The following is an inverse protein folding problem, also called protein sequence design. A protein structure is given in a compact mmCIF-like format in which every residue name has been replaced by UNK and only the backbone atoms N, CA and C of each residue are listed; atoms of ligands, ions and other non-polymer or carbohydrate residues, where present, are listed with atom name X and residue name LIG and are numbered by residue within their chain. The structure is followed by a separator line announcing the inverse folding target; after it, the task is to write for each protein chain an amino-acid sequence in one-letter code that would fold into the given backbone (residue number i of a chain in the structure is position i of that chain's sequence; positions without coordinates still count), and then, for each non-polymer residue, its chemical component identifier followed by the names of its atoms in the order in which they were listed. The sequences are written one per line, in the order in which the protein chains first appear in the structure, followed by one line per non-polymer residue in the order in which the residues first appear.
data_IF_544273166875
#
_entry.id   IF_544273166875
#
_cell.length_a   1.000
_cell.length_b   1.000
_cell.length_c   1.000
_cell.angle_alpha   90.00
_cell.angle_beta   90.00
_cell.angle_gamma   90.00
#
_symmetry.space_group_name_H-M   'P 1'
#
loop_
_entity.id
_entity.type
_entity.pdbx_description
1 polymer ?
#
# COMPACT_ATOMS: atom_id res chain seq x y z
N UNK A 1 -1.91 -70.80 -27.58
CA UNK A 1 -1.19 -69.16 -27.57
C UNK A 1 -1.90 -68.09 -26.93
N UNK A 2 -1.84 -68.07 -25.47
CA UNK A 2 -2.45 -67.40 -24.68
C UNK A 2 -1.73 -65.67 -24.67
N UNK A 3 -2.60 -64.89 -25.08
CA UNK A 3 -2.75 -63.83 -25.13
C UNK A 3 -3.25 -62.56 -24.16
N UNK A 4 -1.80 -62.74 -23.32
CA UNK A 4 -1.56 -61.58 -21.86
C UNK A 4 -2.54 -59.78 -22.40
N UNK A 5 -3.25 -59.96 -21.89
CA UNK A 5 -3.56 -58.37 -22.12
C UNK A 5 -3.68 -57.48 -20.82
N UNK A 6 -2.50 -56.73 -21.22
CA UNK A 6 -2.34 -55.71 -20.38
C UNK A 6 -2.98 -54.19 -20.41
N UNK A 7 -3.74 -54.31 -18.94
CA UNK A 7 -4.84 -53.51 -18.75
C UNK A 7 -3.79 -52.23 -17.76
N UNK A 8 -3.29 -50.73 -18.65
CA UNK A 8 -2.93 -49.88 -18.03
C UNK A 8 -3.95 -49.21 -17.47
N UNK A 9 -3.99 -49.07 -16.13
CA UNK A 9 -4.79 -48.57 -15.08
C UNK A 9 -4.07 -46.73 -15.41
N UNK A 10 -4.53 -45.96 -16.34
CA UNK A 10 -3.96 -44.61 -15.69
C UNK A 10 -5.08 -43.93 -14.31
N UNK A 11 -3.97 -43.88 -13.59
CA UNK A 11 -3.92 -43.14 -12.31
C UNK A 11 -4.06 -41.21 -13.11
N UNK A 12 -5.28 -40.53 -12.84
CA UNK A 12 -5.60 -39.39 -13.03
C UNK A 12 -4.96 -38.39 -12.18
N UNK A 13 -3.39 -38.12 -12.42
CA UNK A 13 -2.57 -37.12 -11.74
C UNK A 13 -3.42 -36.07 -11.57
N UNK A 14 -3.78 -35.54 -10.06
CA UNK A 14 -4.60 -34.50 -9.94
C UNK A 14 -3.48 -33.41 -9.62
N UNK A 15 -2.96 -32.65 -10.53
CA UNK A 15 -2.42 -31.53 -10.24
C UNK A 15 -2.96 -30.63 -9.55
N UNK A 16 -2.68 -30.71 -7.96
CA UNK A 16 -3.04 -29.32 -7.63
C UNK A 16 -2.10 -28.20 -7.44
N UNK A 17 -2.86 -27.40 -8.54
CA UNK A 17 -2.03 -26.29 -8.38
C UNK A 17 -2.37 -25.48 -7.26
N UNK A 18 -1.10 -25.71 -6.65
CA UNK A 18 -0.71 -24.39 -5.34
C UNK A 18 -1.12 -23.17 -5.64
N UNK A 19 -2.10 -22.44 -5.04
CA UNK A 19 -2.42 -20.99 -5.22
C UNK A 19 -1.19 -20.31 -4.65
N UNK A 20 -0.15 -19.44 -5.81
CA UNK A 20 0.65 -18.81 -5.62
C UNK A 20 0.31 -17.68 -5.04
N UNK A 21 0.83 -17.16 -3.79
CA UNK A 21 0.89 -16.08 -3.13
C UNK A 21 1.69 -14.87 -3.84
N UNK A 22 1.43 -14.02 -4.04
CA UNK A 22 2.28 -12.94 -4.69
C UNK A 22 2.26 -11.30 -3.78
N UNK A 23 3.18 -11.12 -2.94
CA UNK A 23 2.76 -10.22 -2.22
C UNK A 23 4.29 -9.94 -2.42
N UNK A 24 4.28 -8.23 -2.61
CA UNK A 24 5.12 -7.44 -3.35
C UNK A 24 5.77 -6.58 -2.02
N UNK A 25 6.61 -5.98 -1.47
CA UNK A 25 8.48 -6.70 -1.45
C UNK A 25 7.85 -8.33 -0.85
N UNK A 26 8.55 -9.26 -1.61
CA UNK A 26 8.52 -11.00 -0.84
C UNK A 26 8.48 -10.85 0.67
N UNK A 27 7.59 -11.27 1.13
CA UNK A 27 8.29 -11.42 2.89
C UNK A 27 9.62 -12.53 3.11
N UNK A 28 9.85 -12.38 4.29
CA UNK A 28 11.14 -13.00 4.96
C UNK A 28 10.31 -14.66 4.83
N UNK A 29 9.64 -15.14 5.24
CA UNK A 29 8.88 -15.74 5.14
C UNK A 29 7.57 -16.21 5.17
N UNK A 30 6.93 -17.41 4.13
CA UNK A 30 5.66 -17.43 4.06
C UNK A 30 5.56 -19.18 4.20
N UNK A 31 4.59 -19.60 4.95
CA UNK A 31 3.60 -20.99 4.77
C UNK A 31 2.56 -20.81 4.28
N UNK A 32 2.01 -21.37 3.33
CA UNK A 32 0.70 -21.59 3.33
C UNK A 32 0.37 -22.70 3.86
N UNK A 33 -1.38 -22.58 3.98
CA UNK A 33 -1.81 -23.14 5.11
C UNK A 33 -3.00 -23.87 4.44
N UNK A 34 -3.98 -25.02 4.36
CA UNK A 34 -4.91 -25.47 3.96
C UNK A 34 -6.13 -24.47 4.49
N UNK A 35 -7.16 -24.27 3.36
CA UNK A 35 -8.50 -23.53 3.86
C UNK A 35 -8.61 -22.28 3.54
N UNK A 36 -9.52 -21.41 4.32
CA UNK A 36 -9.21 -20.03 3.62
C UNK A 36 -10.23 -19.51 5.03
N UNK A 37 -10.03 -18.03 5.29
CA UNK A 37 -10.59 -17.14 5.91
C UNK A 37 -11.64 -16.17 5.13
N UNK A 38 -12.75 -16.34 5.70
CA UNK A 38 -14.16 -15.21 5.17
C UNK A 38 -13.93 -14.45 6.10
N UNK A 39 -14.14 -13.02 5.55
CA UNK A 39 -14.36 -11.58 5.89
C UNK A 39 -16.20 -11.58 5.59
N UNK A 40 -17.04 -11.76 6.35
CA UNK A 40 -18.16 -11.23 6.02
C UNK A 40 -18.96 -10.59 7.10
N UNK A 41 -20.34 -9.99 6.78
CA UNK A 41 -20.62 -8.68 8.26
C UNK A 41 -20.75 -9.17 9.57
N UNK A 42 -20.05 -11.09 9.90
CA UNK A 42 -20.33 -11.16 10.97
C UNK A 42 -18.66 -11.29 11.94
N UNK A 43 -17.89 -11.01 10.72
CA UNK A 43 -16.56 -10.68 11.20
C UNK A 43 -16.47 -9.42 12.25
N UNK A 44 -15.42 -9.47 12.87
CA UNK A 44 -15.57 -8.55 14.19
C UNK A 44 -14.20 -8.30 13.80
N UNK A 45 -13.55 -7.02 14.42
CA UNK A 45 -11.81 -6.49 14.47
C UNK A 45 -11.80 -6.04 15.98
N UNK A 46 -10.81 -6.40 16.06
CA UNK A 46 -10.31 -6.49 17.59
C UNK A 46 -9.28 -6.14 18.10
N UNK A 47 -8.78 -5.02 18.94
CA UNK A 47 -8.12 -4.25 19.14
C UNK A 47 -7.78 -3.47 20.58
N UNK A 48 -7.21 -3.00 21.42
CA UNK A 48 -6.90 -2.85 22.43
C UNK A 48 -7.44 -1.00 22.49
N UNK A 49 -8.51 -1.06 22.85
CA UNK A 49 -9.46 0.63 22.76
C UNK A 49 -8.66 1.54 23.44
N UNK A 50 -7.79 1.56 24.15
CA UNK A 50 -6.76 2.45 24.86
C UNK A 50 -5.91 2.97 24.08
N UNK A 51 -5.63 2.37 23.11
CA UNK A 51 -4.33 2.82 22.52
C UNK A 51 -5.02 3.54 21.22
N UNK A 52 -5.14 4.73 20.82
CA UNK A 52 -4.98 5.82 20.09
C UNK A 52 -4.99 5.33 18.57
N UNK A 53 -3.75 4.55 18.35
CA UNK A 53 -2.46 4.33 17.36
C UNK A 53 -3.66 3.46 16.61
N UNK A 54 -3.43 2.44 17.97
CA UNK A 54 -4.36 0.92 16.84
C UNK A 54 -5.75 1.60 16.89
N UNK A 55 -6.14 2.11 17.48
CA UNK A 55 -7.92 2.79 17.02
C UNK A 55 -7.69 3.62 15.39
N UNK A 56 -7.11 4.32 15.48
CA UNK A 56 -6.71 4.60 13.98
C UNK A 56 -6.19 3.63 12.84
N UNK A 57 -5.31 3.01 13.11
CA UNK A 57 -4.98 1.69 12.55
C UNK A 57 -5.91 0.65 12.36
N UNK A 58 -6.67 0.51 12.97
CA UNK A 58 -8.24 -0.61 13.26
C UNK A 58 -9.03 0.61 12.26
N UNK A 59 -9.68 1.35 12.27
CA UNK A 59 -10.22 1.90 11.40
C UNK A 59 -9.97 2.20 9.82
N UNK A 60 -8.49 2.54 9.24
CA UNK A 60 -8.14 2.39 8.47
C UNK A 60 -8.17 0.92 7.62
N UNK A 61 -8.14 -0.37 8.59
CA UNK A 61 -8.58 -1.02 7.52
C UNK A 61 -9.72 -1.36 7.62
N UNK A 62 -10.80 -1.12 8.53
CA UNK A 62 -12.25 -0.99 8.27
C UNK A 62 -12.50 -0.31 7.47
N UNK A 63 -11.92 0.84 7.12
CA UNK A 63 -12.42 1.50 5.62
C UNK A 63 -11.98 1.17 4.32
N UNK A 64 -10.72 0.27 4.53
CA UNK A 64 -10.12 -0.48 3.06
C UNK A 64 -11.19 -1.37 2.73
N UNK A 65 -11.46 -2.89 3.77
CA UNK A 65 -12.44 -3.59 3.87
C UNK A 65 -13.82 -2.98 3.25
N UNK A 66 -14.32 -1.83 3.45
CA UNK A 66 -15.59 -1.62 3.49
C UNK A 66 -15.49 -1.24 1.95
N UNK A 67 -14.23 -0.27 1.74
CA UNK A 67 -14.30 -0.05 0.22
C UNK A 67 -14.12 -1.00 -0.92
N UNK A 68 -13.63 -1.94 -0.34
CA UNK A 68 -13.68 -3.15 -1.46
C UNK A 68 -14.34 -3.77 -1.84
N UNK A 69 -15.58 -3.96 -0.42
CA UNK A 69 -16.65 -5.02 -0.36
C UNK A 69 -17.92 -4.88 0.17
N UNK A 70 -17.85 -3.49 0.74
CA UNK A 70 -18.91 -2.96 1.14
C UNK A 70 -19.72 -3.33 2.71
N UNK A 71 -18.52 -4.32 3.66
CA UNK A 71 -18.58 -5.29 4.93
C UNK A 71 -17.95 -3.47 5.94
N UNK A 72 -18.72 -3.67 7.00
CA UNK A 72 -18.47 -2.85 8.19
C UNK A 72 -18.37 -3.93 9.11
N UNK A 73 -17.19 -3.84 9.44
CA UNK A 73 -16.36 -4.54 10.68
C UNK A 73 -16.45 -4.19 12.28
N UNK A 74 -17.22 -4.90 12.80
CA UNK A 74 -17.70 -4.27 13.65
C UNK A 74 -16.60 -4.58 15.22
N UNK A 75 -16.77 -3.35 15.35
CA UNK A 75 -15.15 -3.63 16.56
C UNK A 75 -15.53 -3.97 17.96
N UNK A 76 -14.11 -4.98 18.21
CA UNK A 76 -14.52 -5.47 19.10
C UNK A 76 -15.52 -6.50 20.16
N UNK A 77 -16.11 -6.77 19.45
CA UNK A 77 -17.23 -7.66 19.80
C UNK A 77 -17.06 -9.06 19.59
N UNK A 78 -17.40 -9.86 20.54
CA UNK A 78 -17.37 -11.79 21.08
C UNK A 78 -17.84 -12.14 19.36
N UNK A 79 -16.89 -12.76 18.35
CA UNK A 79 -17.13 -13.44 17.14
C UNK A 79 -16.46 -14.78 17.05
N UNK A 80 -17.11 -15.54 16.27
CA UNK A 80 -16.47 -16.75 15.68
C UNK A 80 -15.12 -16.70 15.00
N UNK A 81 -15.53 -15.58 14.05
CA UNK A 81 -14.41 -15.04 13.13
C UNK A 81 -14.03 -14.09 13.54
N UNK A 82 -12.41 -13.47 13.12
CA UNK A 82 -12.13 -12.10 13.95
C UNK A 82 -10.76 -11.82 12.90
N UNK A 83 -11.23 -10.40 13.21
CA UNK A 83 -9.53 -10.01 12.82
C UNK A 83 -8.81 -8.91 13.89
N UNK A 84 -7.67 -9.53 14.42
CA UNK A 84 -7.05 -8.89 16.00
C UNK A 84 -5.86 -8.44 15.11
N UNK A 85 -5.69 -7.55 16.29
CA UNK A 85 -4.51 -6.31 15.87
C UNK A 85 -3.54 -6.30 17.18
N UNK A 86 -2.69 -6.45 17.64
CA UNK A 86 -1.69 -7.16 18.36
C UNK A 86 -0.94 -6.41 18.49
N UNK A 87 -0.20 -5.54 19.49
CA UNK A 87 1.19 -5.05 20.14
C UNK A 87 1.78 -6.15 20.74
N UNK A 88 2.75 -6.36 20.54
CA UNK A 88 3.87 -7.64 21.23
C UNK A 88 5.13 -6.99 21.65
N UNK A 89 6.00 -8.37 21.72
CA UNK A 89 7.55 -7.66 22.34
C UNK A 89 8.28 -8.64 21.78
N UNK A 90 8.86 -8.40 20.65
CA UNK A 90 9.93 -9.64 20.13
C UNK A 90 11.26 -9.23 19.58
N UNK A 91 12.45 -9.63 19.92
CA UNK A 91 13.31 -9.23 19.26
C UNK A 91 13.36 -9.75 17.75
N UNK A 92 12.82 -10.63 17.90
CA UNK A 92 12.97 -10.90 16.05
C UNK A 92 12.57 -10.10 15.06
N UNK A 93 11.50 -9.62 15.10
CA UNK A 93 11.12 -9.04 14.17
C UNK A 93 11.51 -7.13 14.09
N UNK A 94 12.20 -6.53 15.17
CA UNK A 94 12.36 -5.47 15.14
C UNK A 94 11.37 -4.47 15.16
N UNK A 95 11.40 -3.33 15.22
CA UNK A 95 10.49 -2.15 14.90
C UNK A 95 9.32 -2.54 13.82
N UNK A 96 10.10 -2.37 12.61
CA UNK A 96 9.33 -1.99 11.26
C UNK A 96 8.50 -3.78 10.53
N UNK A 97 8.86 -4.84 11.64
CA UNK A 97 8.67 -6.18 11.31
C UNK A 97 6.96 -6.60 11.56
N UNK A 98 6.35 -7.76 11.31
CA UNK A 98 5.04 -8.34 11.64
C UNK A 98 5.07 -9.66 11.09
N UNK A 99 4.05 -9.69 12.48
CA UNK A 99 3.56 -11.38 12.02
C UNK A 99 2.28 -11.26 11.64
N UNK A 100 1.97 -12.27 10.36
CA UNK A 100 0.56 -12.49 10.00
C UNK A 100 0.44 -13.86 9.87
N UNK A 101 -0.87 -13.99 10.48
CA UNK A 101 -1.38 -15.64 10.75
C UNK A 101 -2.37 -15.16 10.08
N UNK A 102 -3.00 -16.73 9.37
CA UNK A 102 -4.59 -16.38 8.73
C UNK A 102 -4.67 -17.74 9.38
N UNK A 103 -5.60 -18.02 9.47
CA UNK A 103 -6.53 -19.31 9.65
C UNK A 103 -7.94 -19.13 9.66
N UNK A 104 -8.54 -20.51 9.30
CA UNK A 104 -9.78 -20.52 8.97
C UNK A 104 -10.88 -19.45 10.06
N UNK A 105 -10.09 -19.42 11.50
CA UNK A 105 -11.14 -18.83 11.97
C UNK A 105 -10.31 -17.49 12.62
N UNK A 106 -9.51 -16.71 12.46
CA UNK A 106 -9.18 -15.51 12.78
C UNK A 106 -8.05 -14.92 11.64
N UNK A 107 -7.75 -13.77 11.55
CA UNK A 107 -6.75 -13.00 10.77
C UNK A 107 -6.09 -12.73 12.42
N UNK A 108 -4.78 -12.45 12.61
CA UNK A 108 -3.91 -11.96 13.53
C UNK A 108 -2.65 -11.61 13.26
N UNK A 109 -2.72 -10.18 12.92
CA UNK A 109 -1.46 -9.34 12.83
C UNK A 109 -0.78 -8.95 14.13
N UNK A 110 0.61 -9.23 14.32
CA UNK A 110 1.28 -8.86 15.49
C UNK A 110 2.48 -8.19 15.10
N UNK A 111 3.07 -7.29 16.26
CA UNK A 111 4.03 -6.34 15.72
C UNK A 111 4.48 -5.18 16.66
N UNK A 112 5.36 -4.73 17.01
CA UNK A 112 6.30 -4.88 18.00
C UNK A 112 5.70 -2.91 17.87
N UNK A 113 5.68 -2.28 17.42
CA UNK A 113 5.02 -1.11 16.47
C UNK A 113 3.57 -0.97 15.80
N UNK A 114 2.71 0.39 15.99
CA UNK A 114 1.67 0.27 15.01
C UNK A 114 2.41 0.38 13.69
N UNK A 115 2.86 1.00 13.20
CA UNK A 115 4.60 1.02 11.89
C UNK A 115 4.33 -0.71 11.17
N UNK A 116 4.62 -1.44 12.16
CA UNK A 116 4.47 -2.97 11.63
C UNK A 116 3.18 -3.85 11.68
N UNK A 117 2.09 -3.19 12.35
CA UNK A 117 0.70 -3.60 12.25
C UNK A 117 0.91 -2.67 10.64
N UNK A 118 0.60 -1.72 10.63
CA UNK A 118 0.23 -0.85 9.04
C UNK A 118 0.86 -1.94 7.79
N UNK A 119 2.19 -2.32 8.38
CA UNK A 119 3.24 -3.33 6.72
C UNK A 119 2.15 -4.17 6.82
N UNK A 120 2.04 -5.37 8.00
CA UNK A 120 1.33 -6.64 8.15
C UNK A 120 -0.35 -6.53 7.54
N UNK A 121 -0.73 -5.54 7.92
CA UNK A 121 -2.10 -4.61 6.80
C UNK A 121 -1.55 -4.60 5.08
N UNK A 122 -0.87 -4.62 4.98
CA UNK A 122 -0.57 -4.14 3.34
C UNK A 122 -0.42 -5.44 3.03
N UNK A 123 0.49 -6.38 3.45
CA UNK A 123 0.32 -7.83 3.01
C UNK A 123 -0.72 -8.17 2.94
N UNK A 124 -2.19 -8.39 4.09
CA UNK A 124 -3.24 -8.52 3.86
C UNK A 124 -4.11 -7.87 3.10
N UNK A 125 -3.97 -7.00 2.54
CA UNK A 125 -4.55 -5.98 1.29
C UNK A 125 -4.13 -6.69 -0.08
N UNK A 126 -2.65 -6.84 0.17
CA UNK A 126 -2.54 -8.00 -1.11
C UNK A 126 -3.27 -9.28 -1.33
N UNK A 127 -3.44 -9.94 -0.24
CA UNK A 127 -4.42 -11.05 -0.58
C UNK A 127 -5.65 -11.03 -0.86
N UNK A 128 -6.41 -9.76 -0.58
CA UNK A 128 -7.87 -9.28 -0.62
C UNK A 128 -7.77 -9.14 -2.54
N UNK A 129 -9.19 -8.95 -3.16
CA UNK A 129 -9.16 -8.86 -4.87
C UNK A 129 -8.95 -7.04 -4.74
N UNK A 130 -8.30 -6.89 -6.21
CA UNK A 130 -8.00 -5.74 -6.65
C UNK A 130 -9.05 -4.55 -6.46
N UNK A 131 -10.48 -5.47 -7.05
CA UNK A 131 -11.21 -4.86 -7.55
C UNK A 131 -12.34 -5.00 -6.72
N UNK A 132 -13.51 -3.77 -6.09
CA UNK A 132 -14.55 -4.08 -5.93
C UNK A 132 -15.50 -5.20 -5.93
N UNK A 133 -15.94 -6.12 -5.04
CA UNK A 133 -16.77 -7.38 -5.44
C UNK A 133 -18.26 -7.51 -4.63
N UNK A 134 -18.38 -6.45 -3.58
CA UNK A 134 -19.70 -6.17 -2.98
C UNK A 134 -20.28 -7.74 -2.30
N UNK A 135 -18.88 -8.20 -1.91
CA UNK A 135 -19.24 -9.84 -1.57
C UNK A 135 -18.44 -10.14 -0.43
N UNK A 136 -18.30 -11.52 0.55
CA UNK A 136 -17.37 -11.86 0.94
C UNK A 136 -16.37 -12.15 0.63
N UNK A 137 -14.91 -11.95 1.29
CA UNK A 137 -13.60 -11.75 1.22
C UNK A 137 -13.02 -13.05 1.63
N UNK A 138 -12.35 -13.70 0.89
CA UNK A 138 -11.90 -15.04 0.64
C UNK A 138 -10.03 -14.83 1.35
N UNK A 139 -9.40 -15.37 1.80
CA UNK A 139 -8.00 -14.79 2.33
C UNK A 139 -8.02 -16.27 2.45
N UNK A 140 -6.43 -16.85 1.92
CA UNK A 140 -5.97 -18.51 2.02
C UNK A 140 -4.96 -18.32 3.50
N UNK A 141 -5.18 -19.00 3.95
CA UNK A 141 -4.75 -19.66 5.32
C UNK A 141 -3.27 -19.67 5.11
N UNK A 142 -2.28 -19.24 5.89
CA UNK A 142 -1.00 -18.70 5.77
C UNK A 142 -0.48 -18.26 7.20
N UNK A 143 0.75 -18.08 7.10
CA UNK A 143 1.88 -17.48 8.30
C UNK A 143 2.48 -16.62 7.33
N UNK A 144 2.81 -15.21 7.97
CA UNK A 144 3.93 -14.52 7.39
C UNK A 144 4.62 -14.32 8.86
N UNK A 145 5.92 -13.99 8.67
CA UNK A 145 7.08 -13.79 9.29
C UNK A 145 8.07 -12.60 8.09
N UNK A 146 7.93 -11.35 8.84
CA UNK A 146 8.29 -10.20 7.75
C UNK A 146 9.02 -9.27 8.60
N UNK A 147 9.92 -8.72 8.15
CA UNK A 147 10.70 -7.61 8.60
C UNK A 147 11.82 -7.10 7.63
N UNK A 148 12.12 -5.47 8.00
CA UNK A 148 12.66 -4.67 6.62
C UNK A 148 14.33 -5.55 6.65
N UNK A 149 14.84 -5.33 5.12
CA UNK A 149 16.27 -5.52 5.06
C UNK A 149 16.61 -4.22 5.36
N UNK A 150 16.53 -3.35 5.22
CA UNK A 150 17.06 -1.94 4.62
C UNK A 150 16.25 -1.05 5.62
N UNK A 151 16.57 0.07 6.44
CA UNK A 151 16.14 0.98 7.01
C UNK A 151 15.40 2.01 6.20
N UNK A 152 16.02 2.17 5.18
CA UNK A 152 14.98 3.38 4.60
C UNK A 152 15.27 2.80 3.18
N UNK A 153 13.84 2.85 2.82
CA UNK A 153 13.03 2.20 1.62
C UNK A 153 12.27 3.60 0.86
N UNK A 154 12.62 4.16 0.26
CA UNK A 154 12.16 5.99 -0.22
C UNK A 154 12.15 5.44 -1.80
N UNK A 155 10.96 6.54 -2.36
CA UNK A 155 10.70 7.01 -4.00
C UNK A 155 11.19 8.39 -3.63
N UNK A 156 11.54 8.77 -5.19
CA UNK A 156 11.08 10.27 -5.21
C UNK A 156 10.44 10.13 -6.51
N UNK A 157 9.25 11.46 -6.42
CA UNK A 157 8.98 11.96 -7.40
C UNK A 157 9.40 13.48 -7.57
N UNK A 158 9.94 13.69 -8.81
CA UNK A 158 10.39 14.90 -9.41
C UNK A 158 9.08 15.74 -10.03
N UNK A 159 8.64 16.69 -9.23
CA UNK A 159 7.79 17.83 -9.51
C UNK A 159 7.95 19.05 -10.14
N UNK A 160 9.30 19.07 -10.15
CA UNK A 160 9.85 20.72 -10.70
C UNK A 160 9.96 20.05 -12.53
N UNK A 161 10.37 19.25 -12.96
CA UNK A 161 10.53 18.93 -14.21
C UNK A 161 9.14 19.06 -14.99
N UNK A 162 8.43 18.15 -13.99
CA UNK A 162 6.73 18.42 -14.48
C UNK A 162 5.96 18.18 -13.15
N UNK A 163 5.17 19.12 -13.04
CA UNK A 163 4.20 19.08 -12.13
C UNK A 163 3.25 18.38 -12.20
N UNK A 164 2.89 18.17 -11.44
CA UNK A 164 1.75 16.83 -11.03
C UNK A 164 0.96 17.89 -9.39
N UNK A 165 -0.61 17.76 -10.13
CA UNK A 165 -1.95 18.11 -8.48
C UNK A 165 -1.21 17.62 -7.73
N UNK A 166 -1.65 17.98 -6.18
CA UNK A 166 -1.91 17.53 -5.05
C UNK A 166 -2.48 15.58 -5.30
N UNK A 167 -3.78 15.79 -5.82
CA UNK A 167 -4.01 14.65 -5.84
C UNK A 167 -3.47 13.33 -6.52
N UNK A 168 -2.38 13.50 -7.70
CA UNK A 168 -1.56 12.43 -7.97
C UNK A 168 -0.39 12.33 -6.63
N UNK A 169 -0.07 13.10 -5.91
CA UNK A 169 0.93 13.21 -4.96
C UNK A 169 0.59 12.15 -3.69
N UNK A 170 -0.82 12.40 -3.64
CA UNK A 170 -1.35 11.42 -2.14
C UNK A 170 -1.74 9.91 -3.60
N UNK A 171 -1.91 9.88 -4.40
CA UNK A 171 -2.18 8.41 -5.29
C UNK A 171 -0.64 8.29 -4.93
N UNK A 172 0.23 8.87 -5.17
CA UNK A 172 2.00 8.14 -5.19
C UNK A 172 2.33 7.89 -3.47
N UNK A 173 1.83 8.79 -2.59
CA UNK A 173 1.94 8.38 -1.37
C UNK A 173 1.29 7.00 -0.84
N UNK A 174 0.22 6.84 -1.35
CA UNK A 174 -1.02 5.37 -1.13
C UNK A 174 0.29 4.17 -1.96
N UNK A 175 0.67 4.26 -3.13
CA UNK A 175 1.41 3.52 -3.69
C UNK A 175 2.81 2.92 -3.26
N UNK A 176 3.48 4.04 -2.69
CA UNK A 176 4.94 3.71 -2.17
C UNK A 176 4.41 3.07 -0.89
N UNK A 177 3.39 3.41 0.07
CA UNK A 177 2.97 2.79 1.18
C UNK A 177 2.14 1.37 1.01
N UNK A 178 1.36 0.94 0.09
CA UNK A 178 1.43 -0.58 -0.15
C UNK A 178 2.37 -1.16 -0.76
N UNK A 179 3.35 -0.66 -0.75
CA UNK A 179 4.80 -1.37 -1.13
C UNK A 179 5.68 -1.04 0.01
N UNK A 180 5.29 -1.12 1.26
CA UNK A 180 5.75 -0.45 2.78
C UNK A 180 6.69 -0.09 2.83
N UNK A 181 7.29 0.91 1.79
CA UNK A 181 8.02 2.53 1.71
C UNK A 181 8.29 2.92 2.98
N UNK A 182 8.69 3.69 3.26
CA UNK A 182 9.01 4.78 4.73
C UNK A 182 9.46 5.82 4.21
N UNK A 183 9.77 6.05 3.18
CA UNK A 183 10.68 7.43 2.87
C UNK A 183 9.95 8.31 1.55
N UNK A 184 9.57 9.38 1.53
CA UNK A 184 8.93 9.83 0.12
C UNK A 184 10.15 11.29 -0.05
N UNK A 185 10.71 11.36 -1.24
CA UNK A 185 11.25 12.38 -1.20
C UNK A 185 10.92 13.05 -2.47
N UNK A 186 9.77 14.15 -1.98
CA UNK A 186 9.16 15.02 -3.01
C UNK A 186 10.18 16.55 -3.02
N UNK A 187 10.42 16.19 -4.55
CA UNK A 187 11.21 16.72 -5.23
C UNK A 187 10.62 18.18 -5.83
N UNK A 188 10.55 19.68 -4.89
CA UNK A 188 9.70 20.55 -5.40
C UNK A 188 10.30 21.64 -6.16
N UNK A 189 11.70 21.84 -6.28
CA UNK A 189 12.09 23.19 -6.65
C UNK A 189 13.25 22.31 -7.48
N UNK A 190 13.75 23.03 -8.64
CA UNK A 190 14.89 22.83 -9.30
C UNK A 190 15.21 24.44 -10.57
N UNK A 191 15.69 24.14 -11.35
CA UNK A 191 15.80 25.25 -12.39
C UNK A 191 14.84 24.99 -13.27
N UNK A 192 14.03 24.23 -13.30
CA UNK A 192 12.76 24.20 -14.60
C UNK A 192 11.63 24.43 -13.82
N UNK A 193 11.34 24.66 -12.25
CA UNK A 193 10.08 25.20 -12.27
C UNK A 193 10.41 25.51 -10.29
N UNK A 194 9.71 26.22 -9.54
CA UNK A 194 9.80 26.55 -8.25
C UNK A 194 8.50 26.27 -8.13
N UNK A 195 7.99 24.95 -7.58
CA UNK A 195 6.47 24.34 -7.05
C UNK A 195 6.44 24.50 -5.40
N UNK A 196 6.66 25.16 -4.28
CA UNK A 196 6.53 25.72 -3.35
C UNK A 196 6.50 27.03 -3.17
N UNK A 197 5.10 27.45 -2.47
CA UNK A 197 4.71 28.54 -2.32
C UNK A 197 5.83 29.42 -1.11
N UNK A 198 6.55 30.79 -1.08
CA UNK A 198 7.23 31.02 -0.18
C UNK A 198 6.56 33.08 -0.08
N UNK A 199 5.46 32.87 0.92
CA UNK A 199 4.61 34.20 1.14
C UNK A 199 5.52 35.43 0.82
N UNK A 200 6.80 35.23 1.04
CA UNK A 200 7.61 36.24 1.29
C UNK A 200 8.19 36.74 0.07
N UNK A 201 8.71 35.75 -0.69
CA UNK A 201 8.84 35.94 -1.91
C UNK A 201 7.73 35.03 -3.44
N UNK A 202 6.79 36.01 -3.48
CA UNK A 202 5.91 35.31 -4.34
C UNK A 202 6.45 35.45 -5.91
N UNK A 203 7.25 36.24 -6.23
CA UNK A 203 7.50 36.05 -7.92
C UNK A 203 8.43 34.54 -7.60
N UNK A 204 8.62 33.65 -6.89
CA UNK A 204 9.05 32.24 -6.90
C UNK A 204 7.94 31.63 -7.75
N UNK A 205 6.58 31.66 -7.34
CA UNK A 205 5.40 31.00 -7.89
C UNK A 205 4.79 31.74 -9.07
N UNK A 206 4.69 33.05 -9.03
CA UNK A 206 3.65 33.89 -10.19
C UNK A 206 4.80 33.94 -11.37
N UNK A 207 6.05 33.22 -11.35
CA UNK A 207 7.15 33.64 -12.59
C UNK A 207 7.44 32.58 -11.76
N UNK A 208 8.48 31.95 -11.08
CA UNK A 208 9.07 30.71 -11.57
C UNK A 208 8.62 29.36 -11.09
N UNK A 209 7.44 29.27 -11.37
CA UNK A 209 6.62 28.28 -11.66
C UNK A 209 6.30 27.82 -12.87
N UNK A 210 6.69 28.74 -13.87
CA UNK A 210 5.87 28.75 -15.10
C UNK A 210 7.26 28.95 -16.03
N UNK A 211 6.79 27.98 -17.11
CA UNK A 211 7.67 27.94 -18.38
C UNK A 211 6.64 27.69 -19.62
N UNK A 212 7.41 28.00 -20.87
CA UNK A 212 6.78 27.17 -21.99
C UNK A 212 6.28 25.95 -21.85
N UNK A 213 5.35 25.72 -22.43
CA UNK A 213 5.00 24.19 -22.59
C UNK A 213 6.10 23.66 -23.74
N UNK A 214 6.37 22.72 -23.70
CA UNK A 214 7.19 21.97 -24.74
C UNK A 214 6.89 20.58 -24.10
N UNK A 215 6.37 20.24 -23.56
CA UNK A 215 5.75 18.69 -23.03
C UNK A 215 6.13 17.47 -24.01
N UNK A 216 5.51 18.28 -25.45
CA UNK A 216 5.59 17.23 -26.83
C UNK A 216 6.77 16.83 -26.95
N UNK A 217 7.93 17.34 -26.56
CA UNK A 217 9.30 17.33 -26.86
C UNK A 217 10.16 16.24 -25.64
N UNK A 218 11.21 15.58 -26.33
CA UNK A 218 12.15 14.95 -25.17
C UNK A 218 13.31 16.20 -24.52
N UNK A 219 13.05 15.60 -22.92
CA UNK A 219 13.56 16.46 -22.31
C UNK A 219 15.35 17.31 -22.87
N UNK A 220 15.64 16.55 -23.51
CA UNK A 220 17.26 16.66 -24.18
C UNK A 220 16.92 17.73 -25.63
N UNK A 221 16.19 17.03 -25.89
CA UNK A 221 15.96 18.44 -27.30
C UNK A 221 14.99 19.37 -27.41
N UNK A 222 14.68 19.69 -26.18
CA UNK A 222 13.61 21.00 -25.92
C UNK A 222 14.54 22.08 -26.46
N UNK A 223 14.10 23.13 -27.36
CA UNK A 223 15.12 24.65 -27.44
C UNK A 223 14.96 25.61 -26.00
N UNK A 224 15.95 26.18 -26.01
CA UNK A 224 15.46 27.68 -25.69
C UNK A 224 13.99 28.21 -25.62
N UNK A 225 13.21 28.81 -24.52
CA UNK A 225 12.34 29.16 -24.83
C UNK A 225 12.64 31.14 -25.58
N UNK A 226 12.10 31.53 -26.38
CA UNK A 226 12.33 32.76 -27.26
C UNK A 226 11.80 33.89 -26.12
N UNK A 227 12.24 35.06 -26.45
CA UNK A 227 12.18 36.13 -25.21
C UNK A 227 10.56 36.28 -25.91
N UNK A 228 9.63 36.77 -25.35
CA UNK A 228 8.21 37.22 -25.24
C UNK A 228 7.46 35.56 -25.44
N UNK A 229 7.81 34.26 -25.34
CA UNK A 229 7.34 33.54 -25.56
C UNK A 229 6.14 33.16 -24.65
N UNK A 230 5.29 32.82 -24.61
CA UNK A 230 4.10 32.36 -23.54
C UNK A 230 4.18 31.66 -22.71
N UNK A 231 4.33 31.44 -21.37
CA UNK A 231 4.76 30.77 -20.09
C UNK A 231 3.55 29.91 -19.79
N UNK A 232 3.19 28.95 -20.45
CA UNK A 232 1.45 28.47 -20.23
C UNK A 232 1.85 27.18 -19.04
N UNK A 233 3.05 26.15 -18.94
CA UNK A 233 3.13 24.78 -17.94
C UNK A 233 3.72 25.15 -17.49
N UNK A 234 3.31 24.71 -15.99
CA UNK A 234 3.55 24.87 -14.26
C UNK A 234 2.52 24.55 -13.86
N UNK A 235 2.74 25.12 -12.52
CA UNK A 235 1.91 24.87 -11.56
C UNK A 235 2.99 25.17 -9.82
N UNK A 236 2.45 25.47 -8.51
CA UNK A 236 2.94 24.96 -7.71
C UNK A 236 2.04 24.57 -6.72
N UNK A 237 2.59 24.54 -5.56
CA UNK A 237 1.48 24.16 -4.63
C UNK A 237 1.76 24.93 -3.41
N UNK A 238 0.62 25.58 -2.68
CA UNK A 238 0.18 26.35 -1.42
C UNK A 238 0.62 26.10 -0.45
N UNK A 239 1.06 26.79 0.33
CA UNK A 239 1.45 26.10 2.13
C UNK A 239 0.59 24.90 2.58
N UNK A 240 -0.73 25.44 2.03
CA UNK A 240 -1.99 24.58 2.79
C UNK A 240 -2.04 23.20 2.05
N UNK A 241 -1.94 23.24 0.70
CA UNK A 241 -1.56 22.21 -0.01
C UNK A 241 -0.78 21.29 0.54
N UNK A 242 0.33 21.60 0.52
CA UNK A 242 1.48 20.83 1.83
C UNK A 242 1.25 20.54 3.03
N UNK A 243 0.69 21.26 3.62
CA UNK A 243 0.22 20.71 5.37
C UNK A 243 -0.45 19.68 4.95
N UNK A 244 -1.59 19.78 3.72
CA UNK A 244 -2.31 18.71 3.59
C UNK A 244 -1.94 17.34 3.40
N UNK A 245 -0.94 17.75 2.26
CA UNK A 245 -0.16 16.42 1.95
C UNK A 245 0.48 15.61 3.25
N UNK A 246 0.94 16.48 4.06
CA UNK A 246 1.72 16.11 5.00
C UNK A 246 1.06 15.52 6.40
N UNK A 247 -0.01 15.97 6.26
CA UNK A 247 -1.21 15.37 7.30
C UNK A 247 -2.07 13.85 6.53
N UNK A 248 -1.97 13.61 5.53
CA UNK A 248 -2.25 12.88 4.74
C UNK A 248 -1.08 11.57 4.83
N UNK A 249 -0.35 11.80 4.85
CA UNK A 249 1.01 10.80 4.71
C UNK A 249 1.21 9.99 6.10
#
# INVERSE_FOLDING_TARGET
MKKLFFLAILFPFTCFAQQAVNIIPQPVQINLLQGNFIIDKNTSLNFNNSNKDLLATANFLNHYINKISGIHLATNKTSTNSIELKLIHTAQIGQEGYLLNVSSKAIIISANTKIGIVYGMQSLFQLLPAIRTNATLHVPCLSITDYPRFAYRGMHLDVSRHFFGPELVKEYIDLIAAYKMNTFHWHLVDDQGWRIEIKKYPSLTTTGAWRVDQNDKVWGSRPQAKPGEATTYGGYYTQDQIKEIIKYA
#
